data_IF_899093915053
#
_entry.id   IF_899093915053
#
_cell.length_a   1.000
_cell.length_b   1.000
_cell.length_c   1.000
_cell.angle_alpha   90.00
_cell.angle_beta   90.00
_cell.angle_gamma   90.00
#
_symmetry.space_group_name_H-M   'P 1'
#
loop_
_entity.id
_entity.type
_entity.pdbx_description
1 polymer ?
#
# COMPACT_ATOMS: atom_id res chain seq x y z
N UNK A 1 24.92 7.45 0.87
CA UNK A 1 24.21 7.79 -0.36
C UNK A 1 22.72 8.19 0.23
N UNK A 2 21.98 8.94 -0.32
CA UNK A 2 20.29 9.01 0.51
C UNK A 2 19.24 8.36 -0.55
N UNK A 3 18.86 7.70 0.20
CA UNK A 3 17.91 6.23 0.14
C UNK A 3 16.60 7.33 -0.25
N UNK A 4 16.42 7.74 -1.36
CA UNK A 4 15.24 8.55 -2.04
C UNK A 4 13.96 7.16 -2.21
N UNK A 5 12.58 7.43 -1.94
CA UNK A 5 11.66 6.71 -1.51
C UNK A 5 10.95 6.42 -2.74
N UNK A 6 9.89 5.16 -2.39
CA UNK A 6 9.33 4.31 -3.46
C UNK A 6 8.46 4.80 -4.56
N UNK A 7 8.21 5.89 -4.45
CA UNK A 7 7.05 6.15 -6.13
C UNK A 7 7.14 7.20 -7.10
N UNK A 8 8.49 8.19 -7.19
CA UNK A 8 9.26 8.66 -7.81
C UNK A 8 9.82 8.03 -8.92
N UNK A 9 9.89 6.52 -9.51
CA UNK A 9 10.92 5.83 -10.10
C UNK A 9 10.63 4.50 -9.84
N UNK A 10 11.60 3.56 -10.61
CA UNK A 10 11.00 2.28 -10.65
C UNK A 10 11.49 1.56 -9.33
N UNK A 11 10.31 0.76 -9.08
CA UNK A 11 10.46 0.22 -7.40
C UNK A 11 11.31 -0.88 -7.70
N UNK A 12 12.72 -1.23 -8.01
CA UNK A 12 13.30 -2.30 -7.66
C UNK A 12 12.71 -3.67 -6.68
N UNK A 13 12.82 -4.62 -6.64
CA UNK A 13 11.72 -5.91 -5.91
C UNK A 13 12.61 -7.11 -6.11
N UNK A 14 13.40 -7.13 -5.21
CA UNK A 14 14.05 -8.53 -5.34
C UNK A 14 13.08 -10.29 -4.27
N UNK A 15 12.59 -10.49 -4.97
CA UNK A 15 11.75 -11.69 -4.95
C UNK A 15 12.39 -12.79 -4.79
N UNK A 16 12.00 -13.74 -3.41
CA UNK A 16 12.68 -14.90 -3.22
C UNK A 16 11.16 -15.78 -3.35
N UNK A 17 11.48 -16.85 -4.42
CA UNK A 17 10.16 -18.28 -4.68
C UNK A 17 10.56 -19.31 -4.90
N UNK A 18 10.57 -20.05 -3.72
CA UNK A 18 10.74 -21.56 -4.35
C UNK A 18 12.48 -21.55 -4.45
N UNK A 19 12.98 -20.88 -3.29
CA UNK A 19 14.38 -20.75 -3.27
C UNK A 19 15.61 -20.05 -4.67
N UNK A 20 14.69 -19.60 -5.49
CA UNK A 20 15.08 -18.86 -6.22
C UNK A 20 14.96 -17.13 -6.05
N UNK A 21 15.87 -16.46 -6.21
CA UNK A 21 15.99 -15.22 -6.41
C UNK A 21 15.50 -14.38 -7.83
N UNK A 22 14.54 -13.94 -7.88
CA UNK A 22 14.32 -13.23 -8.96
C UNK A 22 14.18 -11.58 -8.95
N UNK A 23 15.20 -11.02 -9.48
CA UNK A 23 15.14 -9.26 -9.67
C UNK A 23 14.43 -9.03 -10.76
N UNK A 24 13.22 -7.75 -10.44
CA UNK A 24 12.97 -7.10 -11.26
C UNK A 24 12.31 -5.62 -10.91
N UNK A 25 11.97 -4.95 -11.93
CA UNK A 25 11.16 -3.67 -11.45
C UNK A 25 9.63 -3.51 -11.66
N UNK A 26 9.13 -3.05 -10.64
CA UNK A 26 7.74 -2.45 -11.14
C UNK A 26 7.71 -1.23 -11.12
N UNK A 27 6.57 -0.43 -11.93
CA UNK A 27 6.41 0.81 -12.41
C UNK A 27 5.16 0.90 -12.00
N UNK A 28 4.44 2.01 -11.50
CA UNK A 28 3.09 2.17 -10.89
C UNK A 28 2.72 2.34 -12.16
N UNK A 29 2.82 3.03 -13.39
CA UNK A 29 1.93 3.18 -14.87
C UNK A 29 1.60 1.29 -14.80
N UNK A 30 2.19 0.46 -14.82
CA UNK A 30 1.72 -1.07 -15.09
C UNK A 30 0.65 -1.29 -14.05
N UNK A 31 -0.33 -0.89 -12.73
CA UNK A 31 -1.33 -1.15 -12.53
C UNK A 31 -2.07 -0.15 -12.78
N UNK A 32 -1.97 0.90 -14.02
CA UNK A 32 -2.79 1.75 -13.88
C UNK A 32 -2.72 3.00 -13.23
N UNK A 33 -1.55 2.66 -11.99
CA UNK A 33 -1.74 4.41 -11.78
C UNK A 33 -1.11 5.42 -11.88
N UNK A 34 -1.09 6.44 -11.52
CA UNK A 34 -0.36 7.72 -12.02
C UNK A 34 1.30 7.83 -11.12
N UNK A 35 2.09 7.92 -11.79
CA UNK A 35 3.29 8.73 -10.86
C UNK A 35 3.21 9.52 -10.06
N UNK A 36 3.34 9.50 -8.98
CA UNK A 36 2.72 10.70 -7.91
C UNK A 36 4.34 11.55 -7.48
N UNK A 37 4.32 12.96 -7.18
CA UNK A 37 5.09 13.65 -6.94
C UNK A 37 5.60 13.74 -5.76
N UNK A 38 6.77 13.18 -5.15
CA UNK A 38 7.51 13.53 -3.73
C UNK A 38 6.11 14.08 -2.72
N UNK A 39 6.10 15.34 -3.07
CA UNK A 39 5.13 16.18 -2.38
C UNK A 39 3.97 16.01 -2.07
N UNK A 40 3.29 14.97 -2.94
CA UNK A 40 1.96 14.41 -2.76
C UNK A 40 1.80 13.35 -1.64
N UNK A 41 3.03 13.25 -1.33
CA UNK A 41 3.30 11.99 -0.20
C UNK A 41 3.64 12.14 1.09
N UNK A 42 3.56 13.64 1.22
CA UNK A 42 4.41 14.16 2.67
C UNK A 42 3.94 14.24 3.74
N UNK A 43 3.01 13.16 4.82
CA UNK A 43 2.33 12.84 5.94
C UNK A 43 1.71 14.39 6.57
N UNK A 44 3.06 15.53 6.70
CA UNK A 44 3.25 16.29 7.12
C UNK A 44 3.37 16.00 8.54
N UNK A 45 2.33 16.83 10.23
CA UNK A 45 2.55 16.10 11.20
C UNK A 45 2.13 14.89 11.56
N UNK A 46 1.94 14.35 12.48
CA UNK A 46 1.23 12.91 13.54
C UNK A 46 -0.46 13.37 12.73
N UNK A 47 -0.95 14.22 13.38
CA UNK A 47 -2.81 14.31 12.77
C UNK A 47 -2.95 14.79 11.38
N UNK A 48 -1.89 15.17 10.56
CA UNK A 48 -2.37 15.37 9.08
C UNK A 48 -2.19 13.90 8.45
N UNK A 49 -0.90 12.97 8.97
CA UNK A 49 -0.96 11.36 8.78
C UNK A 49 -1.88 10.68 9.25
N UNK A 50 -2.62 10.80 10.06
CA UNK A 50 -3.62 9.94 10.91
C UNK A 50 -5.15 10.41 9.83
N UNK A 51 -5.38 11.71 9.72
CA UNK A 51 -6.25 12.10 8.68
C UNK A 51 -5.94 11.53 6.91
N UNK A 52 -4.93 11.52 6.51
CA UNK A 52 -4.14 10.60 5.22
C UNK A 52 -5.15 8.80 4.96
N UNK A 53 -4.16 8.76 6.48
CA UNK A 53 -4.63 7.53 6.38
C UNK A 53 -6.21 6.92 6.99
N UNK A 54 -6.86 7.86 7.70
CA UNK A 54 -8.31 7.82 7.93
C UNK A 54 -9.07 7.94 5.88
N UNK A 55 -8.78 8.59 5.75
CA UNK A 55 -9.24 8.92 4.01
C UNK A 55 -9.19 7.73 2.64
N UNK A 56 -7.79 7.44 3.15
CA UNK A 56 -7.61 6.01 2.57
C UNK A 56 -8.69 5.22 2.72
N UNK A 57 -8.50 4.83 4.11
CA UNK A 57 -9.48 3.64 4.77
C UNK A 57 -10.81 3.91 4.51
N UNK A 58 -11.21 5.31 4.24
CA UNK A 58 -12.94 5.51 4.13
C UNK A 58 -12.68 5.60 2.61
N UNK A 59 -11.56 5.28 1.88
CA UNK A 59 -11.86 4.33 0.66
C UNK A 59 -11.43 6.33 -0.34
N UNK A 60 -11.17 7.18 0.05
CA UNK A 60 -10.82 8.48 -1.02
C UNK A 60 -9.84 8.46 -1.68
N UNK A 61 -10.05 8.19 -3.05
CA UNK A 61 -9.30 8.30 -4.10
C UNK A 61 -8.04 9.73 -3.94
N UNK A 62 -6.88 8.80 -3.78
CA UNK A 62 -5.73 9.89 -3.57
C UNK A 62 -4.20 8.81 -4.06
N UNK A 63 -3.51 9.96 -4.11
CA UNK A 63 -1.77 9.50 -3.97
C UNK A 63 -1.63 8.06 -3.32
N UNK A 64 -1.73 8.55 -1.77
CA UNK A 64 -1.96 8.25 -0.46
C UNK A 64 -2.47 6.45 -0.65
N UNK A 65 -3.65 6.50 -1.54
CA UNK A 65 -4.35 5.30 -1.63
C UNK A 65 -3.52 4.50 -2.73
N UNK A 66 -3.32 5.15 -3.90
CA UNK A 66 -2.37 4.38 -4.85
C UNK A 66 -1.49 3.40 -4.38
N UNK A 67 -0.44 4.65 -3.31
CA UNK A 67 0.79 3.64 -2.49
C UNK A 67 0.37 2.70 -1.76
N UNK A 68 -1.08 2.41 -0.76
CA UNK A 68 -1.43 2.16 0.14
C UNK A 68 -1.60 0.48 -0.71
N UNK A 69 -2.42 0.79 -1.77
CA UNK A 69 -3.05 0.05 -2.05
C UNK A 69 -1.78 -1.31 -3.59
N UNK A 70 -0.77 -0.11 -3.71
CA UNK A 70 0.34 -1.22 -4.36
C UNK A 70 1.38 -2.35 -3.33
N UNK A 71 1.72 -1.69 -2.25
CA UNK A 71 2.43 -2.18 -0.99
C UNK A 71 1.61 -2.84 -0.46
N UNK A 72 0.30 -2.91 -0.41
CA UNK A 72 -0.65 -4.10 0.05
C UNK A 72 -1.05 -5.42 -0.89
N UNK A 73 -0.68 -5.06 -1.48
CA UNK A 73 -0.95 -6.17 -2.81
C UNK A 73 0.53 -6.74 -2.75
N UNK A 74 1.16 -6.12 -2.49
CA UNK A 74 2.67 -6.58 -2.93
C UNK A 74 2.80 -7.68 -1.59
N UNK A 75 2.86 -7.30 -0.29
CA UNK A 75 2.48 -8.18 0.91
C UNK A 75 1.11 -9.20 0.41
N UNK A 76 -0.09 -9.15 0.20
CA UNK A 76 -0.52 -10.15 -0.47
C UNK A 76 0.14 -11.03 -1.20
N UNK A 77 0.70 -10.89 -2.05
CA UNK A 77 0.78 -11.52 -3.16
C UNK A 77 2.33 -12.12 -2.72
N UNK A 78 3.19 -11.66 -1.52
CA UNK A 78 4.51 -12.47 -0.79
C UNK A 78 3.80 -13.17 -0.03
N UNK A 79 2.15 -13.08 0.98
CA UNK A 79 1.84 -13.62 1.75
C UNK A 79 1.17 -15.16 1.00
N UNK A 80 1.57 -15.40 0.04
CA UNK A 80 0.61 -16.51 -1.18
C UNK A 80 -0.93 -15.97 -1.07
N UNK A 81 -1.27 -15.16 -0.61
CA UNK A 81 -3.32 -14.81 -0.50
C UNK A 81 -3.75 -14.01 -2.35
N UNK A 82 -2.38 -13.86 -2.46
CA UNK A 82 -2.52 -13.40 -4.62
C UNK A 82 -1.71 -14.09 -4.99
N UNK A 83 -2.49 -14.57 -6.46
CA UNK A 83 -1.45 -14.80 -7.48
C UNK A 83 -0.49 -14.43 -8.16
N UNK A 84 -0.82 -13.21 -8.31
CA UNK A 84 -0.22 -11.97 -8.63
C UNK A 84 -0.10 -10.73 -7.92
N UNK A 85 0.69 -9.58 -7.77
CA UNK A 85 0.73 -8.51 -7.29
C UNK A 85 -0.89 -7.97 -8.00
N UNK A 86 -0.92 -7.74 -9.02
CA UNK A 86 -2.65 -7.05 -9.52
C UNK A 86 -3.08 -7.69 -9.31
N UNK A 87 -3.79 -9.14 -8.86
CA UNK A 87 -5.11 -9.49 -7.76
C UNK A 87 -4.39 -8.74 -6.12
N UNK A 88 -3.00 -9.27 -6.13
CA UNK A 88 -2.96 -8.43 -4.74
C UNK A 88 -3.67 -7.18 -4.02
N UNK A 89 -3.60 -6.25 -5.24
CA UNK A 89 -4.33 -5.03 -5.63
C UNK A 89 -5.43 -4.82 -5.19
N UNK A 90 -6.21 -5.92 -6.25
CA UNK A 90 -7.84 -5.96 -6.20
C UNK A 90 -8.40 -6.41 -4.76
N UNK A 91 -7.19 -7.16 -4.39
CA UNK A 91 -8.09 -7.55 -2.84
C UNK A 91 -8.06 -6.76 -1.47
N UNK A 92 -6.79 -5.98 -1.71
CA UNK A 92 -6.38 -4.45 -1.39
C UNK A 92 -7.44 -3.59 -1.49
N UNK A 93 -7.88 -3.38 -2.46
CA UNK A 93 -8.87 -2.66 -3.20
C UNK A 93 -10.32 -2.96 -2.44
N UNK A 94 -10.82 -4.29 -2.79
CA UNK A 94 -11.73 -4.75 -1.89
C UNK A 94 -11.99 -4.28 -0.45
N UNK A 95 -11.46 -5.01 0.21
CA UNK A 95 -10.75 -4.76 1.23
C UNK A 95 -11.05 -2.91 2.02
N UNK A 96 -10.39 -2.36 1.26
CA UNK A 96 -10.54 -0.83 1.24
C UNK A 96 -12.38 -0.17 1.02
N UNK A 97 -12.86 -0.68 -0.05
CA UNK A 97 -13.95 -0.21 -0.65
C UNK A 97 -15.13 -0.91 0.36
N UNK A 98 -14.98 -2.34 0.73
CA UNK A 98 -16.34 -3.16 1.68
C UNK A 98 -16.30 -2.79 3.36
N UNK A 99 -15.15 -1.53 3.46
CA UNK A 99 -14.93 -1.36 4.82
C UNK A 99 -14.54 -2.36 5.52
N UNK A 100 -14.23 -3.21 5.38
CA UNK A 100 -13.30 -4.32 6.07
C UNK A 100 -12.47 -3.87 6.39
N UNK A 101 -10.83 -3.28 6.10
CA UNK A 101 -9.74 -2.59 6.76
C UNK A 101 -10.11 -1.45 8.06
N UNK A 102 -10.87 -0.59 7.30
CA UNK A 102 -11.56 0.39 8.51
C UNK A 102 -12.43 -0.27 10.05
N UNK A 103 -12.77 -1.23 9.55
CA UNK A 103 -13.34 -2.01 10.52
C UNK A 103 -12.16 -2.87 11.71
N UNK A 104 -11.17 -3.29 10.84
CA UNK A 104 -10.12 -3.80 11.37
C UNK A 104 -9.20 -2.64 11.91
N UNK A 105 -8.90 -1.66 11.39
CA UNK A 105 -8.06 -0.50 12.08
C UNK A 105 -9.12 -0.33 13.83
N UNK A 106 -10.54 -0.05 13.27
CA UNK A 106 -11.22 0.10 15.01
C UNK A 106 -11.36 -1.04 15.81
N UNK A 107 -11.39 -1.93 15.87
CA UNK A 107 -10.66 -3.43 16.31
C UNK A 107 -9.22 -3.05 16.97
N UNK A 108 -8.28 -2.83 16.43
CA UNK A 108 -7.15 -3.07 16.54
C UNK A 108 -7.08 -1.47 17.94
N UNK A 109 -7.88 -0.50 17.39
CA UNK A 109 -7.30 0.44 18.36
C UNK A 109 -8.40 0.00 19.87
N UNK A 110 -9.88 -0.24 19.80
CA UNK A 110 -10.35 -1.43 20.54
C UNK A 110 -9.69 -2.16 21.97
N UNK A 111 -8.84 -2.98 20.92
CA UNK A 111 -7.57 -3.59 21.45
C UNK A 111 -6.75 -3.02 22.46
N UNK A 112 -6.30 -1.82 21.51
CA UNK A 112 -4.74 -1.42 22.63
C UNK A 112 -5.55 -0.41 23.61
N UNK A 113 -6.57 -0.45 23.67
CA UNK A 113 -7.21 0.80 24.49
C UNK A 113 -7.70 0.37 25.71
N UNK A 114 -8.00 -1.07 24.96
CA UNK A 114 -8.77 -1.81 26.65
C UNK A 114 -7.80 -2.10 27.86
N UNK A 115 -6.91 -1.35 27.86
CA UNK A 115 -5.69 -1.44 28.92
C UNK A 115 -6.32 -0.72 30.05
#
# INVERSE_FOLDING_TARGET
MPSCSRICGPTKVAELRDGQVKEYAIEPEQFGFKRCRLEELHGGNADQSAAIVAGVLDGKKSAARDVVLLNSGAALYVSGKAATIQDGIGLAAESINSGNARQKLSQLVEMTNAA
#
